data_IF_906543563919
#
_entry.id   IF_906543563919
#
_cell.length_a   1.000
_cell.length_b   1.000
_cell.length_c   1.000
_cell.angle_alpha   90.00
_cell.angle_beta   90.00
_cell.angle_gamma   90.00
#
_symmetry.space_group_name_H-M   'P 1'
#
loop_
_entity.id
_entity.type
_entity.pdbx_description
1 polymer ?
#
# COMPACT_ATOMS: atom_id res chain seq x y z
N UNK A 1 -51.44 -1.72 52.72
CA UNK A 1 -52.81 -0.62 52.02
C UNK A 1 -51.57 0.59 52.57
N UNK A 2 -50.89 1.30 51.29
CA UNK A 2 -50.27 2.44 51.62
C UNK A 2 -51.17 3.98 51.27
N UNK A 3 -51.12 4.90 51.91
CA UNK A 3 -50.72 6.10 50.81
C UNK A 3 -49.95 7.17 51.63
N UNK A 4 -48.98 8.04 50.93
CA UNK A 4 -49.16 9.51 51.07
C UNK A 4 -48.58 10.43 52.14
N UNK A 5 -46.83 10.44 52.06
CA UNK A 5 -46.00 11.27 52.47
C UNK A 5 -46.73 13.10 51.83
N UNK A 6 -47.31 13.87 52.34
CA UNK A 6 -46.93 15.12 51.72
C UNK A 6 -45.92 15.80 52.03
N UNK A 7 -45.50 17.08 50.81
CA UNK A 7 -45.72 18.81 51.07
C UNK A 7 -44.87 19.15 49.84
N UNK A 8 -45.51 20.17 49.57
CA UNK A 8 -45.15 21.13 48.68
C UNK A 8 -44.66 22.38 49.34
N UNK A 9 -43.62 22.42 49.15
CA UNK A 9 -43.18 24.18 49.36
C UNK A 9 -42.21 24.54 48.74
N UNK A 10 -42.43 25.86 47.93
CA UNK A 10 -41.33 26.69 47.15
C UNK A 10 -40.89 27.60 47.87
N UNK A 11 -39.81 27.61 48.02
CA UNK A 11 -38.77 29.02 48.16
C UNK A 11 -37.96 29.57 46.94
N UNK A 12 -37.99 30.55 46.48
CA UNK A 12 -37.60 31.33 45.28
C UNK A 12 -36.45 31.69 46.46
N UNK A 13 -35.19 31.47 46.05
CA UNK A 13 -34.20 32.36 46.07
C UNK A 13 -33.59 33.08 45.33
N UNK A 14 -33.49 34.45 45.83
CA UNK A 14 -32.76 35.29 44.27
C UNK A 14 -31.41 35.50 44.35
N UNK A 15 -31.33 35.44 42.78
CA UNK A 15 -29.17 35.35 42.22
C UNK A 15 -28.76 36.08 43.48
N UNK A 16 -27.22 35.71 43.40
CA UNK A 16 -26.01 36.88 43.23
C UNK A 16 -24.98 36.46 41.84
N UNK A 17 -24.82 36.54 41.12
CA UNK A 17 -23.84 36.25 40.41
C UNK A 17 -22.75 37.39 40.64
N UNK A 18 -21.49 36.85 40.93
CA UNK A 18 -20.35 37.82 41.26
C UNK A 18 -19.34 37.60 39.94
N UNK A 19 -19.24 38.59 39.10
CA UNK A 19 -18.33 38.66 38.00
C UNK A 19 -17.12 38.42 38.45
N UNK A 20 -16.40 36.66 38.22
CA UNK A 20 -15.15 36.60 38.49
C UNK A 20 -14.90 36.68 36.54
N UNK A 21 -14.01 37.56 36.70
CA UNK A 21 -13.19 37.30 35.19
C UNK A 21 -12.31 36.74 35.70
N UNK A 22 -11.69 35.16 34.76
CA UNK A 22 -10.57 35.03 35.11
C UNK A 22 -10.01 35.04 34.19
N UNK A 23 -8.47 35.56 33.73
CA UNK A 23 -7.36 35.98 32.82
C UNK A 23 -7.35 34.57 31.96
N UNK A 24 -7.68 34.55 30.57
CA UNK A 24 -7.63 33.71 29.59
C UNK A 24 -6.25 33.67 29.49
N UNK A 25 -5.67 32.67 30.01
CA UNK A 25 -3.83 32.28 29.38
C UNK A 25 -3.97 31.64 28.37
N UNK A 26 -3.79 32.84 27.22
CA UNK A 26 -3.45 32.49 25.67
C UNK A 26 -2.74 31.38 25.82
N UNK A 27 -2.97 30.16 25.88
CA UNK A 27 -1.94 29.18 26.07
C UNK A 27 -1.49 29.29 24.18
N UNK A 28 -0.41 29.96 24.12
CA UNK A 28 0.59 29.23 22.70
C UNK A 28 0.22 28.02 22.27
N UNK A 29 -0.58 27.47 21.50
CA UNK A 29 -0.50 25.96 20.95
C UNK A 29 1.11 26.33 20.54
N UNK A 30 2.04 25.07 21.62
CA UNK A 30 3.29 24.84 20.13
C UNK A 30 2.78 24.49 19.20
N UNK A 31 3.69 25.41 18.10
CA UNK A 31 3.55 24.97 16.65
C UNK A 31 3.92 23.38 16.58
N UNK A 32 3.09 22.56 16.24
CA UNK A 32 3.84 21.34 15.73
C UNK A 32 4.61 21.58 14.61
N UNK A 33 5.87 20.95 15.15
CA UNK A 33 7.00 20.69 14.32
C UNK A 33 6.52 19.78 13.00
N UNK A 34 6.80 19.97 12.28
CA UNK A 34 6.27 18.69 10.97
C UNK A 34 7.22 17.87 11.40
N UNK A 35 6.06 17.04 11.50
CA UNK A 35 5.78 15.37 12.03
C UNK A 35 6.36 15.10 10.50
N UNK A 36 8.14 14.40 10.57
CA UNK A 36 8.19 13.88 9.58
C UNK A 36 7.79 12.71 9.45
N UNK A 37 6.93 12.08 8.24
CA UNK A 37 6.13 10.94 7.96
C UNK A 37 7.23 9.77 8.77
N UNK A 38 6.46 8.34 9.25
CA UNK A 38 7.74 7.59 9.75
C UNK A 38 7.62 6.34 8.37
N UNK A 39 7.01 6.75 7.23
CA UNK A 39 7.48 6.02 6.35
C UNK A 39 8.66 7.08 5.36
N UNK A 40 8.95 7.97 5.60
CA UNK A 40 9.90 8.77 4.79
C UNK A 40 11.20 8.12 4.34
N UNK A 41 11.92 7.39 5.25
CA UNK A 41 12.66 6.10 4.10
C UNK A 41 12.61 5.37 3.40
N UNK A 42 11.44 5.46 2.99
CA UNK A 42 11.05 4.81 1.93
C UNK A 42 11.88 5.28 0.38
N UNK A 43 11.66 6.71 0.35
CA UNK A 43 12.47 7.26 -0.84
C UNK A 43 13.96 8.15 -0.53
N UNK A 44 14.60 7.56 0.92
CA UNK A 44 16.02 8.06 1.06
C UNK A 44 16.57 7.34 0.21
N UNK A 45 17.65 7.66 0.53
CA UNK A 45 19.50 7.50 -0.06
C UNK A 45 19.15 6.25 -1.82
N UNK A 46 18.58 6.93 -2.51
CA UNK A 46 18.25 6.66 -3.71
C UNK A 46 17.03 5.38 -3.71
N UNK A 47 15.90 5.42 -2.35
CA UNK A 47 15.33 4.85 -2.64
C UNK A 47 14.59 3.29 -2.12
N UNK A 48 13.63 2.43 -2.12
CA UNK A 48 13.62 0.72 -1.69
C UNK A 48 13.13 0.19 -2.71
N UNK A 49 13.54 -1.13 -2.79
CA UNK A 49 13.39 -2.28 -3.62
C UNK A 49 12.64 -3.44 -3.59
N UNK A 50 11.66 -3.44 -3.78
CA UNK A 50 10.66 -4.90 -3.40
C UNK A 50 10.49 -5.29 -4.37
N UNK A 51 10.32 -7.19 -4.24
CA UNK A 51 9.71 -8.23 -5.06
C UNK A 51 8.68 -8.67 -4.84
N UNK A 52 8.12 -9.87 -5.06
CA UNK A 52 7.20 -10.84 -4.70
C UNK A 52 7.88 -11.87 -4.93
N UNK A 53 8.28 -12.68 -3.36
CA UNK A 53 9.05 -13.84 -3.47
C UNK A 53 8.56 -15.02 -3.82
N UNK A 54 8.76 -16.17 -4.07
CA UNK A 54 7.88 -17.62 -4.61
C UNK A 54 7.00 -18.00 -3.95
N UNK A 55 7.01 -18.13 -2.80
CA UNK A 55 5.52 -18.60 -2.06
C UNK A 55 4.37 -17.63 -2.70
N UNK A 56 4.62 -16.30 -3.11
CA UNK A 56 3.57 -15.30 -3.33
C UNK A 56 3.30 -15.03 -4.62
N UNK A 57 3.75 -15.53 -5.69
CA UNK A 57 4.06 -15.57 -6.85
C UNK A 57 2.81 -16.04 -8.00
N UNK A 58 2.01 -16.81 -7.08
CA UNK A 58 0.27 -17.07 -7.87
C UNK A 58 -0.10 -15.75 -7.47
N UNK A 59 -1.08 -15.42 -9.03
CA UNK A 59 -1.47 -14.92 -9.39
C UNK A 59 -2.96 -15.42 -10.37
N UNK A 60 -4.33 -14.76 -10.58
CA UNK A 60 -5.57 -15.52 -11.30
C UNK A 60 -5.79 -14.50 -12.51
N UNK A 61 -5.93 -15.10 -13.24
CA UNK A 61 -6.70 -14.73 -14.79
C UNK A 61 -7.93 -14.97 -14.56
N UNK A 62 -8.77 -14.11 -14.84
CA UNK A 62 -10.30 -14.43 -15.16
C UNK A 62 -11.04 -14.10 -16.06
N UNK A 63 -11.70 -14.78 -17.26
CA UNK A 63 -12.14 -14.00 -18.63
C UNK A 63 -13.24 -13.59 -18.16
N UNK A 64 -13.70 -12.46 -18.18
CA UNK A 64 -14.67 -11.95 -17.88
C UNK A 64 -15.73 -11.91 -18.96
N UNK A 65 -15.62 -11.96 -20.58
CA UNK A 65 -16.81 -12.37 -21.13
C UNK A 65 -17.69 -13.79 -21.21
N UNK A 66 -16.96 -14.28 -20.22
CA UNK A 66 -18.42 -15.39 -20.25
C UNK A 66 -17.52 -16.19 -18.19
N UNK A 67 -18.74 -15.21 -17.53
CA UNK A 67 -17.96 -15.22 -15.84
C UNK A 67 -18.62 -16.55 -15.82
N UNK A 68 -19.31 -17.28 -16.19
CA UNK A 68 -20.34 -18.19 -15.84
C UNK A 68 -19.22 -19.51 -15.86
N UNK A 69 -18.07 -19.74 -16.68
CA UNK A 69 -17.77 -20.82 -17.17
C UNK A 69 -16.16 -20.65 -15.80
N UNK A 70 -16.45 -22.18 -14.66
CA UNK A 70 -15.28 -22.13 -14.11
C UNK A 70 -14.24 -22.47 -14.45
N UNK A 71 -14.03 -22.89 -15.81
CA UNK A 71 -12.46 -22.53 -16.19
C UNK A 71 -12.06 -21.81 -16.89
N UNK A 72 -12.50 -20.60 -16.72
CA UNK A 72 -11.78 -19.02 -17.36
C UNK A 72 -10.97 -18.38 -15.93
N UNK A 73 -10.74 -18.90 -15.12
CA UNK A 73 -10.07 -19.29 -14.01
C UNK A 73 -8.66 -19.62 -13.92
N UNK A 74 -7.56 -19.12 -14.39
CA UNK A 74 -6.11 -20.11 -14.67
C UNK A 74 -5.52 -19.28 -13.78
N UNK A 75 -4.54 -19.80 -12.99
CA UNK A 75 -3.52 -19.54 -11.98
C UNK A 75 -2.58 -19.19 -13.16
N UNK A 76 -1.43 -17.88 -12.72
CA UNK A 76 -0.44 -17.41 -13.67
C UNK A 76 0.79 -17.26 -12.48
N UNK A 77 2.07 -17.63 -12.87
CA UNK A 77 3.16 -16.42 -11.90
C UNK A 77 2.65 -15.05 -12.20
N UNK A 78 2.79 -14.33 -11.12
CA UNK A 78 3.08 -12.60 -11.16
C UNK A 78 4.27 -12.61 -10.80
N UNK A 79 5.11 -11.77 -10.88
CA UNK A 79 6.56 -11.39 -10.88
C UNK A 79 6.52 -9.67 -10.80
N UNK A 80 6.12 -9.11 -9.84
CA UNK A 80 5.81 -7.95 -9.37
C UNK A 80 7.47 -7.22 -9.00
N UNK A 81 8.06 -6.25 -9.71
CA UNK A 81 9.07 -5.49 -9.19
C UNK A 81 8.85 -3.75 -9.05
N UNK A 82 9.32 -3.29 -7.65
CA UNK A 82 9.12 -2.35 -7.58
C UNK A 82 10.04 -1.48 -7.04
N UNK A 83 10.81 0.16 -7.51
CA UNK A 83 11.54 0.54 -7.03
C UNK A 83 10.52 2.09 -6.68
N UNK A 84 10.70 2.11 -5.44
CA UNK A 84 10.06 3.66 -4.57
C UNK A 84 11.65 4.54 -4.52
N UNK A 85 11.09 5.21 -5.37
CA UNK A 85 12.71 6.94 -5.57
C UNK A 85 12.75 7.29 -5.31
N UNK A 86 10.97 7.95 -4.82
CA UNK A 86 10.24 9.17 -4.12
C UNK A 86 9.17 8.89 -2.99
N UNK A 87 9.63 9.62 -1.80
CA UNK A 87 8.32 9.71 -0.97
C UNK A 87 8.29 11.29 -0.39
N UNK A 88 6.74 12.09 -0.20
CA UNK A 88 6.34 12.96 -0.17
C UNK A 88 5.25 12.99 0.39
N UNK A 89 5.04 13.20 1.44
CA UNK A 89 3.98 13.56 2.60
C UNK A 89 2.89 12.46 2.93
N UNK A 90 3.12 11.20 2.83
CA UNK A 90 2.49 9.96 2.85
C UNK A 90 2.75 9.28 1.44
N UNK A 91 2.84 10.21 1.12
CA UNK A 91 2.76 9.63 -0.87
C UNK A 91 4.19 8.84 -1.37
N UNK A 92 4.14 7.36 -2.36
CA UNK A 92 5.03 7.66 -2.27
C UNK A 92 5.32 7.22 -4.15
N UNK A 93 6.27 7.35 -5.26
CA UNK A 93 6.72 7.31 -6.74
C UNK A 93 7.53 5.96 -6.94
N UNK A 94 7.17 5.54 -8.32
CA UNK A 94 8.22 5.14 -8.59
C UNK A 94 8.16 4.10 -9.96
N UNK A 95 9.47 3.36 -10.62
CA UNK A 95 9.14 2.51 -11.50
C UNK A 95 8.46 1.37 -11.08
N UNK A 96 7.60 -0.04 -11.80
CA UNK A 96 7.05 -0.87 -11.31
C UNK A 96 7.38 -1.86 -12.58
N UNK A 97 7.62 -3.09 -12.82
CA UNK A 97 7.89 -4.19 -14.05
C UNK A 97 6.77 -5.32 -13.40
N UNK A 98 6.19 -5.52 -13.97
CA UNK A 98 5.61 -6.54 -13.95
C UNK A 98 5.58 -7.92 -15.08
N UNK A 99 6.16 -9.00 -15.15
CA UNK A 99 6.63 -10.18 -15.91
C UNK A 99 5.45 -11.34 -15.21
N UNK A 100 4.69 -11.80 -16.35
CA UNK A 100 3.80 -12.77 -15.98
C UNK A 100 4.23 -14.06 -16.98
N UNK A 101 4.59 -15.18 -16.61
CA UNK A 101 4.83 -16.70 -17.11
C UNK A 101 5.94 -16.18 -18.89
N UNK A 102 4.82 -16.24 -19.36
CA UNK A 102 5.17 -15.68 -21.11
C UNK A 102 4.81 -14.79 -21.66
N UNK A 103 4.77 -13.56 -21.06
CA UNK A 103 4.63 -12.50 -21.67
C UNK A 103 6.07 -11.43 -21.16
N UNK A 104 6.40 -10.53 -22.40
CA UNK A 104 7.53 -9.70 -22.17
C UNK A 104 7.17 -8.81 -20.75
N UNK A 105 8.32 -8.39 -19.98
CA UNK A 105 7.92 -7.37 -18.89
C UNK A 105 7.28 -6.33 -19.21
N UNK A 106 6.30 -5.68 -18.42
CA UNK A 106 5.57 -4.56 -18.40
C UNK A 106 5.90 -3.67 -17.64
N UNK A 107 6.10 -2.74 -18.16
CA UNK A 107 7.21 -1.22 -17.66
C UNK A 107 6.04 -0.14 -17.60
N UNK A 108 5.64 0.43 -16.04
CA UNK A 108 4.51 1.02 -15.47
C UNK A 108 5.71 2.13 -14.46
N UNK A 109 4.58 2.90 -13.88
CA UNK A 109 5.00 3.50 -13.21
C UNK A 109 3.84 3.98 -12.08
N UNK A 110 4.12 3.92 -10.70
CA UNK A 110 3.12 3.51 -9.96
C UNK A 110 3.34 5.05 -8.85
N UNK A 111 2.12 5.58 -8.41
CA UNK A 111 1.59 6.81 -7.49
C UNK A 111 0.85 5.57 -6.27
N UNK A 112 1.52 6.01 -4.84
CA UNK A 112 1.14 5.01 -4.15
C UNK A 112 1.11 6.19 -3.22
N UNK A 113 0.17 5.46 -1.78
CA UNK A 113 -0.15 6.22 -0.72
C UNK A 113 0.43 5.33 0.74
N UNK A 114 0.80 5.76 1.92
CA UNK A 114 0.93 5.21 3.21
C UNK A 114 0.50 5.80 3.97
N UNK A 115 -0.73 5.38 5.27
CA UNK A 115 -1.42 6.38 5.68
C UNK A 115 -1.15 5.57 6.93
N UNK A 116 -1.34 6.42 8.26
CA UNK A 116 -1.49 5.54 9.77
C UNK A 116 -2.96 5.16 9.86
N UNK A 117 -2.88 3.99 10.37
CA UNK A 117 -3.66 2.83 10.37
C UNK A 117 -3.88 1.98 11.14
N UNK A 118 -4.70 1.42 11.98
CA UNK A 118 -5.01 0.35 13.19
C UNK A 118 -4.17 -0.47 12.46
N UNK A 119 -3.04 -1.31 13.01
CA UNK A 119 -2.27 -2.48 12.06
C UNK A 119 -3.49 -3.61 11.96
N UNK A 120 -2.99 -4.06 11.30
CA UNK A 120 -3.81 -5.62 10.96
C UNK A 120 -2.90 -6.59 11.96
N UNK A 121 -1.90 -6.05 12.61
CA UNK A 121 -1.44 -7.13 13.77
C UNK A 121 -1.20 -6.55 15.05
N UNK A 122 -2.19 -6.29 16.01
CA UNK A 122 -1.62 -5.20 17.03
C UNK A 122 -0.65 -5.41 17.48
N UNK A 123 0.00 -4.28 18.33
CA UNK A 123 1.02 -3.40 18.20
C UNK A 123 2.37 -3.84 17.59
N UNK A 124 1.90 -3.85 16.40
CA UNK A 124 3.30 -3.78 15.17
C UNK A 124 3.19 -2.48 14.49
N UNK A 125 4.21 -1.40 14.60
CA UNK A 125 4.11 -0.90 13.92
C UNK A 125 3.67 -1.04 11.84
N UNK A 126 2.91 -0.19 11.51
CA UNK A 126 2.54 -0.21 9.83
C UNK A 126 1.75 1.02 9.28
N UNK A 127 1.25 1.14 8.36
CA UNK A 127 0.15 1.73 7.62
C UNK A 127 -0.31 1.12 6.46
N UNK A 128 -1.81 1.35 6.55
CA UNK A 128 -2.73 1.98 5.08
C UNK A 128 -2.33 2.17 4.37
N UNK A 129 -2.04 0.61 2.70
CA UNK A 129 -1.46 1.60 1.49
C UNK A 129 -2.38 1.28 0.36
N UNK A 130 -2.65 2.46 -0.35
CA UNK A 130 -3.52 2.40 -1.58
C UNK A 130 -2.12 2.62 -2.46
N UNK A 131 -2.25 2.10 -4.07
CA UNK A 131 -1.53 2.13 -4.90
C UNK A 131 -2.35 2.14 -6.34
N UNK A 132 -1.69 2.67 -7.11
CA UNK A 132 -2.24 2.76 -8.35
C UNK A 132 -1.03 2.58 -9.74
N UNK A 133 -0.76 1.60 -10.67
CA UNK A 133 0.15 1.73 -11.65
C UNK A 133 -0.29 1.65 -13.25
N UNK A 134 0.05 2.98 -13.84
CA UNK A 134 0.12 3.48 -15.06
C UNK A 134 1.40 3.11 -15.68
N UNK A 135 0.47 2.05 -17.07
CA UNK A 135 2.11 1.54 -18.27
C UNK A 135 2.53 3.03 -18.78
N UNK A 136 3.78 2.99 -18.37
CA UNK A 136 4.66 3.70 -19.30
C UNK A 136 4.59 3.84 -21.41
N UNK A 137 4.15 4.32 -21.87
CA UNK A 137 4.11 3.92 -23.21
C UNK A 137 4.81 3.19 -24.11
N UNK A 138 4.14 2.48 -25.10
CA UNK A 138 4.85 1.66 -25.71
C UNK A 138 4.96 0.23 -25.92
N UNK A 139 3.80 -0.60 -25.63
CA UNK A 139 4.09 -2.02 -26.27
C UNK A 139 3.03 -2.42 -27.04
N UNK A 140 3.57 -2.51 -28.49
CA UNK A 140 2.72 -3.10 -29.61
C UNK A 140 1.77 -4.41 -29.22
N UNK A 141 0.74 -4.34 -28.91
CA UNK A 141 -0.35 -5.77 -29.07
C UNK A 141 -1.94 -5.06 -28.40
N UNK A 142 -2.98 -6.04 -28.80
CA UNK A 142 -4.37 -5.70 -28.11
C UNK A 142 -4.14 -5.73 -26.43
N UNK A 143 -4.60 -5.29 -26.05
CA UNK A 143 -4.69 -4.79 -24.33
C UNK A 143 -3.46 -5.26 -23.81
N UNK A 144 -2.81 -3.53 -23.52
CA UNK A 144 -2.63 -3.44 -22.12
C UNK A 144 -3.42 -3.29 -20.72
N UNK A 145 -3.09 -4.00 -19.91
CA UNK A 145 -3.64 -4.04 -18.63
C UNK A 145 -4.14 -2.39 -18.67
N UNK A 146 -5.81 -2.10 -18.46
CA UNK A 146 -6.10 -0.35 -17.88
C UNK A 146 -5.79 -0.57 -16.55
N UNK A 147 -4.78 0.19 -16.15
CA UNK A 147 -4.34 0.82 -14.44
C UNK A 147 -5.04 -0.33 -13.57
N UNK A 148 -3.50 -0.78 -12.67
CA UNK A 148 -3.54 -1.62 -12.04
C UNK A 148 -3.92 -1.00 -10.66
N UNK A 149 -4.71 -0.82 -9.87
CA UNK A 149 -4.47 -0.67 -8.43
C UNK A 149 -4.53 -1.89 -7.16
N UNK A 150 -4.56 -1.34 -6.30
CA UNK A 150 -3.80 -2.38 -5.28
C UNK A 150 -4.29 -1.53 -3.96
N UNK A 151 -4.89 -2.47 -2.85
CA UNK A 151 -5.23 -2.17 -1.16
C UNK A 151 -4.25 -2.83 -0.63
N UNK A 152 -3.65 -2.62 0.55
CA UNK A 152 -2.98 -3.26 1.39
C UNK A 152 -2.39 -2.74 2.78
N UNK A 153 -1.52 -3.26 2.76
CA UNK A 153 -0.44 -2.71 4.73
C UNK A 153 0.79 -2.66 4.28
N UNK A 154 1.72 -1.75 5.09
CA UNK A 154 2.83 -1.83 5.02
C UNK A 154 3.45 -2.39 6.50
N UNK A 155 3.66 -3.40 7.03
CA UNK A 155 4.17 -4.35 8.07
C UNK A 155 5.00 -4.58 8.14
N UNK A 156 5.70 -5.33 9.70
CA UNK A 156 6.19 -5.77 10.14
C UNK A 156 6.25 -7.31 9.96
N UNK A 157 6.95 -8.25 9.02
CA UNK A 157 6.78 -9.28 9.15
C UNK A 157 8.50 -9.90 9.34
N UNK A 158 8.67 -10.95 10.53
CA UNK A 158 9.44 -11.41 10.99
C UNK A 158 10.98 -10.52 10.90
N UNK A 159 10.61 -9.14 11.53
CA UNK A 159 11.50 -8.04 12.02
C UNK A 159 11.64 -7.29 10.40
N UNK A 160 11.41 -7.45 9.28
CA UNK A 160 11.14 -6.79 8.03
C UNK A 160 10.03 -6.41 7.55
N UNK A 161 10.08 -5.37 6.68
CA UNK A 161 9.07 -4.20 6.34
C UNK A 161 8.78 -5.03 4.92
N UNK A 162 7.55 -5.27 5.24
CA UNK A 162 7.15 -5.77 4.15
C UNK A 162 5.42 -5.39 3.64
N UNK A 163 5.24 -4.96 2.25
CA UNK A 163 3.98 -4.80 1.68
C UNK A 163 3.20 -5.71 1.51
N UNK A 164 1.99 -5.64 2.51
CA UNK A 164 0.99 -7.09 2.06
C UNK A 164 0.01 -6.25 1.11
N UNK A 165 -0.57 -6.88 -0.09
CA UNK A 165 -1.23 -6.01 -1.17
C UNK A 165 -2.43 -7.31 -2.06
N UNK A 166 -3.41 -6.30 -2.19
CA UNK A 166 -3.93 -7.20 -3.17
C UNK A 166 -4.22 -6.17 -3.91
N UNK A 167 -3.74 -6.66 -5.14
CA UNK A 167 -4.05 -5.91 -6.80
C UNK A 167 -5.02 -6.63 -7.66
N UNK A 168 -5.32 -5.50 -8.55
CA UNK A 168 -6.45 -6.29 -9.17
C UNK A 168 -5.61 -5.32 -10.46
N UNK A 169 -5.53 -5.66 -11.77
CA UNK A 169 -5.84 -5.15 -13.15
C UNK A 169 -6.95 -6.03 -14.66
N UNK A 170 -6.97 -5.34 -15.52
CA UNK A 170 -7.54 -6.17 -16.18
C UNK A 170 -7.59 -5.02 -17.82
N UNK A 171 -8.74 -5.64 -18.12
CA UNK A 171 -9.64 -4.76 -19.05
C UNK A 171 -10.95 -5.46 -19.31
N UNK A 172 -12.15 -5.31 -20.54
CA UNK A 172 -13.44 -5.92 -20.48
C UNK A 172 -13.90 -7.13 -20.23
N UNK A 173 -12.66 -7.70 -20.74
CA UNK A 173 -12.66 -9.38 -21.28
C UNK A 173 -11.94 -9.76 -20.29
N UNK A 174 -10.76 -9.09 -19.61
CA UNK A 174 -10.12 -10.23 -18.81
C UNK A 174 -9.62 -9.51 -17.68
N UNK A 175 -9.77 -10.00 -16.68
CA UNK A 175 -8.88 -9.61 -14.88
C UNK A 175 -7.54 -10.15 -14.56
N UNK A 176 -7.05 -9.91 -13.99
CA UNK A 176 -5.96 -10.24 -13.01
C UNK A 176 -5.99 -10.12 -11.44
N UNK A 177 -6.01 -10.63 -11.11
CA UNK A 177 -5.98 -10.50 -9.52
C UNK A 177 -4.43 -11.27 -8.91
N UNK A 178 -4.27 -10.42 -7.78
CA UNK A 178 -2.85 -11.39 -7.35
C UNK A 178 -2.75 -10.49 -5.76
N UNK A 179 -2.31 -11.45 -5.13
CA UNK A 179 -2.06 -10.84 -3.43
C UNK A 179 -0.74 -11.34 -3.38
N UNK A 180 0.06 -10.75 -2.95
CA UNK A 180 1.59 -11.20 -2.03
C UNK A 180 1.54 -10.31 -0.82
N UNK A 181 2.90 -11.00 0.01
CA UNK A 181 3.89 -10.12 0.92
C UNK A 181 5.35 -9.79 -0.01
N UNK A 182 5.29 -8.39 -0.28
CA UNK A 182 6.51 -8.23 -1.33
C UNK A 182 7.50 -7.60 -0.02
N UNK A 183 8.69 -8.54 -0.26
CA UNK A 183 9.66 -8.40 0.48
C UNK A 183 10.70 -7.27 -0.23
N UNK A 184 11.38 -6.55 1.12
CA UNK A 184 12.34 -5.23 0.90
C UNK A 184 13.61 -5.78 -0.25
N UNK A 185 14.50 -5.88 -0.72
CA UNK A 185 15.38 -6.21 -1.28
C UNK A 185 16.58 -5.20 -1.11
N UNK A 186 17.12 -5.24 -0.62
CA UNK A 186 18.54 -4.25 0.50
C UNK A 186 19.82 -3.89 -1.23
N UNK A 187 19.47 -2.65 -1.59
CA UNK A 187 20.69 -2.49 -2.79
C UNK A 187 21.78 -2.60 -2.83
N UNK A 188 22.95 -3.09 -3.34
CA UNK A 188 24.47 -2.87 -3.35
C UNK A 188 24.68 -4.15 -2.44
N UNK A 189 23.41 -4.99 -1.89
CA UNK A 189 23.62 -5.77 -0.56
C UNK A 189 24.16 -8.07 -1.57
N UNK A 190 24.33 -8.80 -1.18
CA UNK A 190 24.59 -9.97 -1.22
C UNK A 190 23.43 -11.10 -1.06
N UNK A 191 22.20 -10.04 -0.98
CA UNK A 191 21.01 -11.07 -1.36
C UNK A 191 20.86 -11.34 -2.51
N UNK A 192 19.93 -13.35 -2.11
CA UNK A 192 19.73 -13.58 -3.63
C UNK A 192 18.49 -12.54 -4.27
N UNK A 193 17.88 -11.97 -4.00
CA UNK A 193 16.84 -10.72 -4.58
C UNK A 193 17.80 -10.15 -5.27
N UNK A 194 18.73 -9.57 -5.10
CA UNK A 194 19.58 -8.38 -5.77
C UNK A 194 20.39 -9.09 -6.55
N UNK A 195 21.20 -10.58 -6.58
CA UNK A 195 23.03 -10.97 -7.32
C UNK A 195 22.24 -12.23 -8.26
N UNK A 196 20.76 -12.42 -7.64
CA UNK A 196 20.74 -13.70 -8.69
C UNK A 196 18.99 -13.66 -9.59
N UNK A 197 18.78 -14.44 -10.11
CA UNK A 197 17.68 -14.32 -10.71
C UNK A 197 16.19 -14.34 -9.82
N UNK A 198 15.14 -13.60 -10.12
CA UNK A 198 14.32 -13.68 -9.62
C UNK A 198 13.05 -15.06 -9.64
N UNK A 199 12.42 -15.40 -8.56
CA UNK A 199 11.72 -16.49 -8.77
C UNK A 199 10.42 -16.26 -10.13
N UNK A 200 9.91 -16.94 -10.14
CA UNK A 200 8.81 -16.71 -11.52
C UNK A 200 9.28 -17.27 -12.73
N UNK A 201 8.32 -18.78 -13.13
CA UNK A 201 8.41 -18.93 -14.72
C UNK A 201 8.60 -17.91 -15.54
N UNK A 202 9.39 -17.55 -16.29
CA UNK A 202 9.76 -17.33 -17.63
C UNK A 202 10.63 -15.63 -16.96
N UNK A 203 10.67 -15.85 -15.81
CA UNK A 203 12.15 -14.96 -15.26
C UNK A 203 13.28 -15.02 -15.06
N UNK A 204 14.15 -14.58 -15.76
CA UNK A 204 15.71 -15.01 -15.76
C UNK A 204 16.51 -14.49 -15.95
N UNK A 205 16.44 -12.98 -15.11
CA UNK A 205 16.89 -11.89 -14.34
C UNK A 205 16.46 -11.58 -13.06
N UNK A 206 17.97 -10.60 -12.38
CA UNK A 206 17.77 -10.24 -11.59
C UNK A 206 16.76 -8.98 -10.91
N UNK A 207 16.31 -8.50 -10.01
CA UNK A 207 15.78 -7.82 -9.67
C UNK A 207 16.39 -5.98 -10.50
N UNK A 208 17.77 -6.00 -10.64
CA UNK A 208 18.43 -4.77 -11.19
C UNK A 208 18.05 -5.05 -12.60
N UNK A 209 18.32 -6.36 -13.45
CA UNK A 209 18.34 -6.25 -14.57
C UNK A 209 16.76 -6.16 -15.37
N UNK A 210 15.36 -6.41 -14.14
CA UNK A 210 14.07 -6.24 -14.81
C UNK A 210 13.97 -4.92 -14.62
N UNK A 211 13.91 -4.03 -14.02
CA UNK A 211 14.16 -2.47 -13.89
C UNK A 211 15.07 -2.05 -15.12
N UNK A 212 16.31 -2.42 -15.43
CA UNK A 212 17.03 -2.19 -16.33
C UNK A 212 16.09 -2.09 -17.53
N UNK A 213 15.62 -3.13 -17.96
CA UNK A 213 14.63 -3.01 -19.23
C UNK A 213 14.02 -2.02 -19.36
N UNK A 214 13.72 -1.56 -18.19
CA UNK A 214 12.17 -0.27 -18.17
C UNK A 214 12.91 1.02 -18.05
N UNK A 215 13.98 1.02 -18.14
CA UNK A 215 14.78 1.95 -18.30
C UNK A 215 14.58 3.00 -16.57
N UNK A 216 14.56 1.74 -15.25
CA UNK A 216 13.93 1.98 -14.36
C UNK A 216 15.00 2.61 -13.19
N UNK A 217 16.03 2.27 -13.44
CA UNK A 217 17.84 2.50 -12.58
C UNK A 217 18.27 2.53 -13.49
#
# INVERSE_FOLDING_TARGET
MLPAKYLVAMVTCLIMITTGLSPEVAAKSPKSEPQTSPWAWLGENGGTYWYVPSEYLKAYTWDTDDPSNPNTTVPIDDQTVWHIEKFDDGFFFGPVVVKFEDQPPLCQYMIGSVTPGPPSTPGQPGGRVEISFNGITELPGPKSPTITTGTGELVKQRGSWTFLMQMASGTQSTQVAHWAYMQQCIAGSDQPCWIDDLPGKGVDKSLQELLADCGAI
#
